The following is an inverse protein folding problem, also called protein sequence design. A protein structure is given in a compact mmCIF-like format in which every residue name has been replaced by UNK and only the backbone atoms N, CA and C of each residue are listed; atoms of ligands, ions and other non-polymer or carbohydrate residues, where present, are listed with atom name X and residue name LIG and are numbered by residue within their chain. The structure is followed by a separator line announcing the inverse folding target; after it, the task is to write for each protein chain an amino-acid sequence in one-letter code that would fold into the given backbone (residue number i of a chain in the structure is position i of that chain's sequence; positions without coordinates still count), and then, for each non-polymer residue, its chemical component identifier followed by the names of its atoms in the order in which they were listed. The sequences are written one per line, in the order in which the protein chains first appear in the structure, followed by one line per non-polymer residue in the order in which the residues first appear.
data_IF_777197942365
#
_entry.id   IF_777197942365
#
_cell.length_a   1.000
_cell.length_b   1.000
_cell.length_c   1.000
_cell.angle_alpha   90.00
_cell.angle_beta   90.00
_cell.angle_gamma   90.00
#
_symmetry.space_group_name_H-M   'P 1'
#
loop_
_entity.id
_entity.type
_entity.pdbx_description
1 polymer ?
#
# COMPACT_ATOMS: atom_id res chain seq x y z
N UNK A 1 -10.65 -30.29 -55.38
CA UNK A 1 -10.51 -28.89 -54.33
C UNK A 1 -11.15 -27.94 -54.41
N UNK A 2 -12.08 -27.82 -53.75
CA UNK A 2 -13.04 -26.89 -53.40
C UNK A 2 -12.37 -25.86 -52.99
N UNK A 3 -12.27 -24.78 -53.06
CA UNK A 3 -12.15 -23.20 -52.48
C UNK A 3 -12.93 -22.53 -51.66
N UNK A 4 -13.38 -22.79 -50.52
CA UNK A 4 -14.08 -22.06 -49.72
C UNK A 4 -14.08 -20.34 -49.97
N UNK A 5 -14.93 -19.96 -50.51
CA UNK A 5 -15.07 -18.22 -50.25
C UNK A 5 -15.87 -17.86 -48.90
N UNK A 6 -14.78 -17.49 -47.66
CA UNK A 6 -15.55 -16.87 -46.43
C UNK A 6 -16.23 -15.47 -46.95
N UNK A 7 -17.76 -16.02 -46.52
CA UNK A 7 -18.43 -15.33 -46.46
C UNK A 7 -18.12 -13.56 -46.13
N UNK A 8 -18.67 -12.10 -47.04
CA UNK A 8 -18.06 -10.78 -46.46
C UNK A 8 -18.93 -10.82 -45.19
N UNK A 9 -18.03 -10.15 -44.64
CA UNK A 9 -18.89 -9.68 -42.87
C UNK A 9 -20.23 -8.92 -43.08
N UNK A 10 -21.13 -9.16 -42.55
CA UNK A 10 -21.93 -7.75 -42.13
C UNK A 10 -21.67 -6.96 -41.36
N UNK A 11 -22.42 -5.37 -41.38
CA UNK A 11 -22.20 -3.99 -41.10
C UNK A 11 -22.05 -4.00 -39.56
N UNK A 12 -23.03 -5.11 -39.15
CA UNK A 12 -23.35 -5.33 -37.56
C UNK A 12 -21.62 -5.76 -36.78
N UNK A 13 -21.33 -6.80 -37.57
CA UNK A 13 -20.03 -7.46 -37.20
C UNK A 13 -19.21 -6.56 -37.70
N UNK A 14 -19.13 -5.97 -38.47
CA UNK A 14 -17.96 -4.72 -38.84
C UNK A 14 -17.90 -3.65 -37.63
N UNK A 15 -18.87 -3.13 -37.05
CA UNK A 15 -19.33 -2.63 -36.18
C UNK A 15 -18.87 -2.85 -34.87
N UNK A 16 -19.51 -4.49 -34.38
CA UNK A 16 -18.92 -4.86 -33.00
C UNK A 16 -17.35 -4.89 -33.35
N UNK A 17 -16.78 -5.45 -34.43
CA UNK A 17 -15.09 -5.43 -34.10
C UNK A 17 -14.33 -3.85 -33.91
N UNK A 18 -14.90 -3.17 -34.79
CA UNK A 18 -14.26 -2.12 -34.37
C UNK A 18 -14.56 -1.38 -32.96
N UNK A 19 -15.53 -1.54 -32.33
CA UNK A 19 -16.01 -1.19 -30.94
C UNK A 19 -14.45 -2.40 -30.01
N UNK A 20 -15.14 -3.56 -30.10
CA UNK A 20 -14.25 -4.47 -29.44
C UNK A 20 -12.55 -4.14 -29.03
N UNK A 21 -11.95 -3.70 -30.33
CA UNK A 21 -10.88 -2.92 -30.84
C UNK A 21 -10.53 -1.68 -30.20
N UNK A 22 -11.43 -0.45 -30.33
CA UNK A 22 -11.19 0.45 -29.74
C UNK A 22 -11.23 0.30 -27.98
N UNK A 23 -12.23 -0.39 -27.40
CA UNK A 23 -12.42 -0.46 -25.59
C UNK A 23 -10.91 -1.27 -25.78
N UNK A 24 -10.17 -2.20 -26.46
CA UNK A 24 -8.97 -2.66 -26.44
C UNK A 24 -8.15 -1.48 -26.26
N UNK A 25 -7.52 -1.16 -26.95
CA UNK A 25 -6.93 0.26 -27.14
C UNK A 25 -7.13 0.90 -26.17
N UNK A 26 -8.23 1.30 -26.08
CA UNK A 26 -8.61 2.38 -24.71
C UNK A 26 -8.08 1.95 -23.43
N UNK A 27 -8.47 0.40 -22.86
CA UNK A 27 -7.58 -0.21 -21.81
C UNK A 27 -6.58 -0.15 -21.81
N UNK A 28 -5.47 -0.80 -22.59
CA UNK A 28 -3.91 -0.63 -22.67
C UNK A 28 -3.72 0.61 -22.34
N UNK A 29 -4.36 1.81 -23.43
CA UNK A 29 -3.96 3.35 -22.99
C UNK A 29 -3.49 3.40 -21.62
N UNK A 30 -5.29 3.36 -21.00
CA UNK A 30 -5.00 3.33 -19.47
C UNK A 30 -4.28 2.96 -18.53
N UNK A 31 -4.07 1.38 -19.00
CA UNK A 31 -3.08 0.69 -18.35
C UNK A 31 -1.60 1.06 -18.49
N UNK A 32 -1.34 2.07 -19.55
CA UNK A 32 -0.09 2.53 -19.71
C UNK A 32 0.35 3.53 -18.80
N UNK A 33 -0.79 4.85 -19.17
CA UNK A 33 -0.78 5.87 -18.64
C UNK A 33 -1.03 5.64 -16.63
N UNK A 34 -1.48 4.70 -16.03
CA UNK A 34 -0.91 4.48 -14.50
C UNK A 34 -0.41 3.74 -14.30
N UNK A 35 0.87 3.31 -15.48
CA UNK A 35 2.55 2.97 -14.92
C UNK A 35 3.41 4.04 -14.91
N UNK A 36 2.37 5.18 -16.30
CA UNK A 36 3.74 6.05 -16.03
C UNK A 36 3.40 6.51 -14.81
N UNK A 37 1.94 7.26 -14.38
CA UNK A 37 1.95 7.79 -13.15
C UNK A 37 2.66 7.79 -11.94
N UNK A 38 2.87 6.06 -11.53
CA UNK A 38 3.54 5.62 -11.07
C UNK A 38 4.74 5.34 -11.12
N UNK A 39 5.24 5.34 -12.33
CA UNK A 39 6.63 5.88 -12.54
C UNK A 39 7.15 7.21 -12.14
N UNK A 40 6.34 8.08 -12.72
CA UNK A 40 6.61 9.63 -11.95
C UNK A 40 7.00 10.13 -10.74
N UNK A 41 6.05 9.23 -9.73
CA UNK A 41 6.02 9.12 -8.64
C UNK A 41 7.09 8.33 -7.54
N UNK A 42 7.63 7.10 -7.97
CA UNK A 42 8.07 6.01 -8.11
C UNK A 42 8.45 5.17 -6.78
N UNK A 43 7.71 5.99 -5.52
CA UNK A 43 7.93 5.60 -4.12
C UNK A 43 6.64 4.52 -3.86
N UNK A 44 6.82 3.09 -3.63
CA UNK A 44 5.68 2.46 -3.10
C UNK A 44 6.21 2.27 -1.69
N UNK A 45 4.95 2.56 -1.00
CA UNK A 45 5.02 2.48 0.37
C UNK A 45 3.89 1.38 0.61
N UNK A 46 4.19 0.26 1.88
CA UNK A 46 3.82 -0.74 2.43
C UNK A 46 4.30 -0.89 3.89
N UNK A 47 3.14 -1.59 4.45
CA UNK A 47 3.09 -2.22 5.42
C UNK A 47 2.99 -3.40 5.72
N UNK A 48 3.80 -4.25 6.99
CA UNK A 48 3.80 -5.97 7.32
C UNK A 48 3.60 -6.01 8.49
N UNK A 49 3.40 -7.05 9.16
CA UNK A 49 3.47 -7.50 10.15
C UNK A 49 3.96 -8.81 10.09
N UNK A 50 5.11 -9.07 11.33
CA UNK A 50 5.77 -10.36 11.00
C UNK A 50 5.39 -11.71 10.67
N UNK A 51 3.82 -11.77 11.43
CA UNK A 51 3.14 -12.39 11.31
C UNK A 51 1.31 -12.35 11.39
N UNK A 52 0.68 -13.06 10.61
CA UNK A 52 -0.90 -12.44 10.22
C UNK A 52 -1.85 -13.14 12.07
N UNK A 53 -1.25 -13.88 12.42
CA UNK A 53 -2.22 -14.25 13.97
C UNK A 53 -1.06 -14.30 15.27
N UNK A 54 -1.78 -13.92 15.80
CA UNK A 54 -1.53 -13.18 17.03
C UNK A 54 -1.95 -14.01 18.43
N UNK A 55 -1.81 -14.27 19.17
CA UNK A 55 -2.12 -14.20 20.84
C UNK A 55 -2.83 -13.07 21.46
N UNK A 56 -3.59 -13.46 22.63
CA UNK A 56 -4.20 -11.70 22.80
C UNK A 56 -2.68 -11.60 23.93
N UNK A 57 -2.61 -10.23 23.62
CA UNK A 57 -1.26 -9.42 24.32
C UNK A 57 0.05 -10.18 23.93
N UNK A 58 0.17 -10.88 22.80
CA UNK A 58 1.43 -11.07 22.16
C UNK A 58 2.02 -9.96 21.25
N UNK A 59 3.19 -9.57 21.68
CA UNK A 59 4.29 -8.32 20.64
C UNK A 59 3.99 -8.51 19.49
N UNK A 60 3.20 -7.57 18.60
CA UNK A 60 3.27 -7.29 17.05
C UNK A 60 4.31 -6.45 16.33
N UNK A 61 5.27 -7.01 16.07
CA UNK A 61 6.26 -6.30 15.47
C UNK A 61 5.83 -5.48 13.87
N UNK A 62 5.28 -3.93 13.44
CA UNK A 62 5.45 -3.90 12.47
C UNK A 62 6.21 -2.85 11.35
N UNK A 63 5.91 -3.63 10.81
CA UNK A 63 7.47 -2.95 9.20
C UNK A 63 6.50 -2.13 8.42
N UNK A 64 7.56 -1.23 7.75
CA UNK A 64 7.29 -0.16 7.33
C UNK A 64 8.23 0.11 5.87
N UNK A 65 7.95 -0.05 4.55
CA UNK A 65 9.04 0.32 3.49
C UNK A 65 8.41 1.31 2.24
N UNK A 66 9.63 2.04 2.35
CA UNK A 66 9.28 2.86 0.63
C UNK A 66 10.23 2.29 0.03
N UNK A 67 10.06 1.96 -1.07
CA UNK A 67 10.39 1.48 -2.20
C UNK A 67 10.85 2.54 -3.54
N UNK A 68 11.64 2.86 -3.99
CA UNK A 68 11.78 3.93 -5.13
C UNK A 68 11.79 3.14 -6.36
N UNK A 69 10.75 2.93 -6.87
CA UNK A 69 10.75 1.79 -8.14
C UNK A 69 10.55 3.08 -9.49
N UNK A 70 11.09 4.43 -9.23
CA UNK A 70 11.12 5.07 -9.94
C UNK A 70 13.00 5.21 -11.02
N UNK A 71 12.58 5.95 -11.71
CA UNK A 71 14.31 6.09 -12.29
C UNK A 71 15.07 7.00 -11.61
N UNK A 72 14.46 7.78 -11.34
CA UNK A 72 15.20 9.19 -10.74
C UNK A 72 15.22 8.98 -9.08
N UNK A 73 16.37 9.09 -8.47
CA UNK A 73 16.48 9.49 -6.90
C UNK A 73 15.72 10.15 -6.22
N UNK A 74 14.82 10.03 -5.33
CA UNK A 74 14.02 10.10 -4.56
C UNK A 74 14.38 10.91 -3.00
N UNK A 75 14.27 12.27 -2.70
CA UNK A 75 14.54 12.82 -1.31
C UNK A 75 13.58 12.54 -0.13
N UNK A 76 13.33 12.43 0.81
CA UNK A 76 12.28 12.00 1.60
C UNK A 76 12.52 12.86 2.88
N UNK A 77 11.53 13.43 3.15
CA UNK A 77 11.97 14.73 4.54
C UNK A 77 11.16 14.21 5.60
N UNK A 78 11.54 13.35 6.81
CA UNK A 78 10.52 13.55 7.76
C UNK A 78 10.41 14.26 9.28
N UNK A 79 9.69 15.15 9.72
CA UNK A 79 9.64 15.90 10.65
C UNK A 79 9.91 14.75 12.22
N UNK A 80 10.30 13.87 11.81
CA UNK A 80 10.79 13.25 13.26
C UNK A 80 11.37 11.94 13.26
N UNK A 81 12.58 11.24 13.36
CA UNK A 81 12.71 10.01 13.19
C UNK A 81 11.80 9.05 13.00
N UNK A 82 10.68 9.11 13.21
CA UNK A 82 9.37 8.17 13.11
C UNK A 82 9.06 8.57 11.15
N UNK A 83 9.37 7.30 10.55
CA UNK A 83 9.11 7.25 9.11
C UNK A 83 7.33 6.94 8.68
N UNK A 84 6.76 7.17 10.15
CA UNK A 84 5.10 6.57 9.29
C UNK A 84 4.23 6.50 11.20
N UNK A 85 3.22 7.30 11.15
CA UNK A 85 2.24 6.79 12.06
C UNK A 85 1.16 5.60 11.77
N UNK A 86 0.85 4.96 13.15
CA UNK A 86 0.14 3.97 12.68
C UNK A 86 -1.06 3.83 13.42
N UNK A 87 -2.32 3.45 12.81
CA UNK A 87 -3.79 3.07 13.89
C UNK A 87 -4.25 1.74 13.50
N UNK A 88 -4.90 1.37 14.67
CA UNK A 88 -5.99 0.02 14.56
C UNK A 88 -7.10 -0.06 14.56
N UNK A 89 -7.55 -0.37 13.28
CA UNK A 89 -8.98 -0.29 13.31
C UNK A 89 -9.37 -2.14 13.28
N UNK A 90 -11.29 -1.75 14.07
CA UNK A 90 -11.84 -3.18 13.72
C UNK A 90 -11.81 -3.50 12.32
N UNK A 91 -12.77 -5.00 12.37
CA UNK A 91 -13.28 -5.38 11.27
C UNK A 91 -14.41 -4.59 10.30
N UNK A 92 -14.79 -3.49 10.92
CA UNK A 92 -15.99 -3.10 10.76
C UNK A 92 -15.35 -1.58 10.54
N UNK A 93 -14.47 -1.45 10.79
CA UNK A 93 -13.48 0.25 9.85
C UNK A 93 -13.36 0.75 11.53
N UNK A 94 -14.07 0.57 12.76
CA UNK A 94 -14.06 1.30 13.89
C UNK A 94 -12.87 1.71 14.31
N UNK A 95 -11.77 2.67 14.17
CA UNK A 95 -10.94 3.00 15.08
C UNK A 95 -10.78 2.51 16.70
N UNK A 96 -10.19 1.68 17.09
CA UNK A 96 -9.43 1.05 17.64
C UNK A 96 -8.62 1.77 18.68
N UNK A 97 -7.61 2.30 18.13
CA UNK A 97 -6.52 3.10 19.19
C UNK A 97 -5.55 3.45 18.03
N UNK A 98 -4.79 4.96 18.10
CA UNK A 98 -3.44 5.19 17.42
C UNK A 98 -2.30 4.20 18.57
N UNK A 99 -1.29 3.66 17.68
CA UNK A 99 -0.37 2.89 18.11
C UNK A 99 0.74 4.36 17.98
N UNK A 100 0.50 4.34 19.45
CA UNK A 100 2.19 5.79 19.69
C UNK A 100 3.27 4.95 19.80
N UNK A 101 4.27 5.96 18.89
CA UNK A 101 5.97 5.95 18.60
C UNK A 101 6.11 7.02 19.36
N UNK A 102 6.98 6.72 20.62
CA UNK A 102 7.70 7.81 21.10
C UNK A 102 8.88 8.17 19.75
N UNK A 103 8.84 9.43 19.36
CA UNK A 103 10.42 10.12 18.43
C UNK A 103 10.69 10.99 18.84
N UNK A 104 12.04 11.33 18.33
CA UNK A 104 12.63 12.27 18.42
C UNK A 104 12.65 13.57 17.69
N UNK A 105 12.64 14.94 17.89
CA UNK A 105 11.62 15.92 17.26
C UNK A 105 12.69 16.31 16.48
N UNK A 106 13.58 15.52 16.02
CA UNK A 106 14.52 16.21 15.00
C UNK A 106 14.11 16.46 13.21
N UNK A 107 14.39 17.06 12.19
CA UNK A 107 14.27 16.28 11.09
C UNK A 107 15.25 15.40 10.38
N UNK A 108 14.48 14.45 9.69
CA UNK A 108 15.15 13.26 8.93
C UNK A 108 15.40 13.65 7.67
N UNK A 109 15.95 13.34 6.88
CA UNK A 109 16.67 13.52 5.52
C UNK A 109 16.68 12.03 5.03
N UNK A 110 16.68 11.85 4.23
CA UNK A 110 16.71 10.62 3.49
C UNK A 110 16.77 10.40 2.01
N UNK A 111 17.74 9.99 1.37
CA UNK A 111 18.18 10.08 -0.47
C UNK A 111 17.62 8.18 -0.62
N UNK A 112 16.86 8.32 -1.66
CA UNK A 112 16.06 6.92 -2.13
C UNK A 112 16.88 6.99 -3.64
N UNK A 113 17.77 6.14 -3.64
CA UNK A 113 18.68 5.75 -5.26
C UNK A 113 17.20 5.13 -5.66
N UNK A 114 17.20 4.67 -6.82
CA UNK A 114 16.47 3.65 -8.28
C UNK A 114 16.26 2.51 -7.51
N UNK A 115 15.50 1.63 -6.88
CA UNK A 115 15.90 0.52 -6.70
C UNK A 115 15.83 0.28 -5.39
N UNK A 116 16.26 1.20 -4.44
CA UNK A 116 16.44 1.46 -3.09
C UNK A 116 15.54 1.25 -2.36
N UNK A 117 15.37 0.55 -0.78
CA UNK A 117 14.12 0.28 0.03
C UNK A 117 15.13 1.03 1.60
N UNK A 118 14.32 1.95 2.24
CA UNK A 118 13.66 2.62 3.36
C UNK A 118 12.51 1.81 4.10
N UNK A 119 13.35 1.17 4.79
CA UNK A 119 12.94 0.37 6.07
C UNK A 119 12.33 1.53 7.65
N UNK A 120 11.56 1.14 7.52
CA UNK A 120 11.29 2.10 9.53
C UNK A 120 9.76 0.71 9.95
N UNK A 121 9.52 1.12 11.31
CA UNK A 121 8.77 0.14 12.30
C UNK A 121 8.36 0.86 13.58
N UNK A 122 7.61 -0.07 14.07
CA UNK A 122 7.51 -0.61 15.68
C UNK A 122 7.09 -1.56 16.69
N UNK A 123 7.20 -2.22 17.37
CA UNK A 123 6.66 -3.24 18.52
C UNK A 123 5.77 -2.41 18.52
N UNK A 124 4.38 -3.53 19.15
CA UNK A 124 3.38 -2.89 19.76
C UNK A 124 3.16 -4.38 20.72
N UNK A 125 2.89 -4.07 21.73
CA UNK A 125 2.56 -5.19 23.14
C UNK A 125 0.95 -5.06 22.82
N UNK A 126 0.19 -4.67 22.28
CA UNK A 126 -1.58 -4.93 21.94
C UNK A 126 -2.04 -3.73 23.39
N UNK A 127 -1.16 -3.14 23.91
CA UNK A 127 -1.92 -2.08 24.83
C UNK A 127 -1.98 -0.65 24.54
N UNK A 128 -2.30 0.25 25.11
CA UNK A 128 -2.22 1.31 25.30
C UNK A 128 -1.24 2.25 26.23
N UNK A 129 -0.84 3.08 26.11
CA UNK A 129 -0.04 4.32 27.14
C UNK A 129 -0.02 3.69 28.35
N UNK A 130 -1.28 3.42 28.89
CA UNK A 130 -1.63 2.80 30.64
C UNK A 130 -0.94 1.27 30.58
N UNK A 131 -0.66 0.43 29.79
CA UNK A 131 -0.40 -0.60 29.44
C UNK A 131 -1.66 -1.75 29.64
N UNK A 132 -2.79 -0.89 29.28
CA UNK A 132 -3.92 -2.03 29.06
C UNK A 132 -4.93 -2.47 28.14
N UNK A 133 -4.60 -3.68 27.25
CA UNK A 133 -4.69 -4.53 26.69
C UNK A 133 -6.38 -3.81 25.78
N UNK A 134 -5.68 -3.23 24.30
CA UNK A 134 -6.75 -2.56 23.98
C UNK A 134 -7.88 -3.47 22.56
N UNK A 135 -6.75 -4.72 22.35
CA UNK A 135 -7.55 -5.84 21.49
C UNK A 135 -8.60 -6.82 22.15
N UNK A 136 -9.58 -7.28 21.42
CA UNK A 136 -10.21 -8.22 21.60
C UNK A 136 -9.86 -9.52 20.79
N UNK A 137 -10.52 -10.68 20.94
CA UNK A 137 -10.51 -11.68 19.93
C UNK A 137 -11.04 -11.56 18.84
N UNK A 138 -10.39 -11.39 17.31
CA UNK A 138 -11.05 -11.18 15.97
C UNK A 138 -10.05 -10.65 15.01
N UNK A 139 -10.79 -9.60 13.86
CA UNK A 139 -9.68 -9.46 12.46
C UNK A 139 -9.56 -7.83 13.26
N UNK A 140 -8.77 -7.47 12.81
CA UNK A 140 -7.89 -5.67 13.28
C UNK A 140 -7.34 -5.42 11.73
N UNK A 141 -7.19 -4.27 11.42
CA UNK A 141 -6.93 -3.54 10.07
C UNK A 141 -5.70 -2.87 11.20
N UNK A 142 -4.62 -3.32 10.26
CA UNK A 142 -3.27 -1.92 11.06
C UNK A 142 -3.46 -0.78 9.43
N UNK A 143 -3.69 0.49 9.84
CA UNK A 143 -3.55 1.42 8.98
C UNK A 143 -2.01 1.97 9.03
N UNK A 144 -1.19 1.91 8.54
CA UNK A 144 0.11 3.12 8.25
C UNK A 144 -0.05 4.22 7.32
N UNK A 145 0.18 5.39 8.16
CA UNK A 145 0.69 6.58 6.86
C UNK A 145 1.73 7.19 6.69
N UNK A 146 2.31 7.53 6.11
CA UNK A 146 3.80 7.89 5.78
C UNK A 146 3.35 9.33 6.54
N UNK A 147 4.74 9.67 7.09
CA UNK A 147 5.26 10.78 7.63
C UNK A 147 5.97 11.27 7.15
N UNK A 148 6.31 11.32 5.69
CA UNK A 148 7.08 12.17 4.58
C UNK A 148 6.51 13.17 4.38
N UNK A 149 7.13 14.37 3.87
CA UNK A 149 6.32 15.71 3.78
C UNK A 149 5.81 15.94 2.66
N UNK A 150 6.63 15.33 1.70
CA UNK A 150 6.38 15.35 0.21
C UNK A 150 5.55 14.34 -0.55
N UNK A 151 5.43 13.45 0.48
CA UNK A 151 4.79 12.45 -0.10
C UNK A 151 3.58 11.56 0.79
N UNK A 152 2.53 11.40 0.25
CA UNK A 152 0.72 11.23 0.76
C UNK A 152 0.65 9.99 0.65
N UNK A 153 1.10 8.87 1.51
CA UNK A 153 0.94 7.52 1.21
C UNK A 153 0.85 7.39 2.37
N UNK A 154 0.02 6.14 2.15
CA UNK A 154 -0.80 5.09 3.41
C UNK A 154 -0.79 3.65 2.33
N UNK A 155 -1.15 2.85 3.45
CA UNK A 155 -1.16 1.07 3.30
C UNK A 155 -1.79 0.56 4.78
N UNK A 156 -2.31 -0.50 4.31
CA UNK A 156 -2.77 -1.54 5.64
C UNK A 156 -2.47 -2.91 5.04
N UNK A 157 -2.30 -3.40 6.48
CA UNK A 157 -2.34 -5.24 6.20
C UNK A 157 -3.46 -5.42 7.73
N UNK A 158 -3.64 -6.72 7.67
CA UNK A 158 -4.68 -7.22 8.22
C UNK A 158 -4.06 -8.46 9.31
N UNK A 159 -4.76 -8.43 10.58
CA UNK A 159 -3.75 -9.44 12.02
C UNK A 159 -5.25 -10.26 12.39
N UNK A 160 -5.04 -11.19 12.50
CA UNK A 160 -5.91 -11.95 13.71
C UNK A 160 -5.20 -11.85 15.14
N UNK A 161 -6.19 -11.63 15.95
CA UNK A 161 -6.60 -12.11 17.10
C UNK A 161 -7.09 -13.50 17.96
N UNK A 162 -6.20 -14.21 18.22
CA UNK A 162 -6.57 -15.90 18.17
C UNK A 162 -6.65 -15.87 20.16
N UNK A 163 -7.12 -16.95 20.60
CA UNK A 163 -7.10 -17.42 21.77
C UNK A 163 -6.47 -18.73 22.01
#
# INVERSE_FOLDING_TARGET
MAKESKAPWSIKEKMSAIIIAALIVLASVIAAVSVIDRLERGVEFTVRTDKEQYVLGEHICINVEYVNNGYDTVDLTFGSSCVASFYVFDSDGSPVCPIIQMALWWMVYEELEPGETLSGGCGWDQTDDMGEIMLSLGTFIISAHSLCSELQLSASTTISIMG
#
